data_IF_670397371759
#
_entry.id   IF_670397371759
#
_cell.length_a   1.000
_cell.length_b   1.000
_cell.length_c   1.000
_cell.angle_alpha   90.00
_cell.angle_beta   90.00
_cell.angle_gamma   90.00
#
_symmetry.space_group_name_H-M   'P 1'
#
loop_
_entity.id
_entity.type
_entity.pdbx_description
1 polymer ?
#
# COMPACT_ATOMS: atom_id res chain seq x y z
N UNK A 1 -7.10 -12.60 25.68
CA UNK A 1 -8.01 -11.83 24.53
C UNK A 1 -8.68 -12.35 23.29
N UNK A 2 -9.77 -12.45 23.20
CA UNK A 2 -10.25 -13.54 22.26
C UNK A 2 -10.86 -12.73 21.07
N UNK A 3 -9.61 -12.64 19.96
CA UNK A 3 -10.03 -11.91 18.85
C UNK A 3 -10.88 -12.50 18.27
N UNK A 4 -11.89 -11.60 17.78
CA UNK A 4 -13.51 -12.29 17.04
C UNK A 4 -12.96 -12.72 15.30
N UNK A 5 -12.77 -13.56 14.81
CA UNK A 5 -12.83 -13.95 13.54
C UNK A 5 -12.26 -12.93 12.51
N UNK A 6 -13.40 -11.54 12.82
CA UNK A 6 -13.48 -10.84 11.39
C UNK A 6 -12.65 -9.32 12.29
N UNK A 7 -12.46 -9.26 13.23
CA UNK A 7 -11.01 -8.60 14.04
C UNK A 7 -9.78 -9.45 13.01
N UNK A 8 -9.56 -10.41 13.71
CA UNK A 8 -8.33 -11.05 13.04
C UNK A 8 -7.96 -10.95 11.90
N UNK A 9 -8.90 -11.46 10.71
CA UNK A 9 -8.89 -11.07 9.53
C UNK A 9 -8.55 -9.52 8.89
N UNK A 10 -8.93 -8.33 9.65
CA UNK A 10 -8.78 -7.25 9.44
C UNK A 10 -7.38 -6.39 10.12
N UNK A 11 -7.00 -7.05 11.16
CA UNK A 11 -5.94 -6.82 11.66
C UNK A 11 -4.74 -7.45 11.02
N UNK A 12 -5.24 -8.74 10.71
CA UNK A 12 -4.60 -9.27 9.60
C UNK A 12 -3.89 -8.77 8.26
N UNK A 13 -4.55 -8.02 7.55
CA UNK A 13 -4.96 -7.71 6.14
C UNK A 13 -4.25 -6.25 6.35
N UNK A 14 -4.42 -5.63 7.90
CA UNK A 14 -3.82 -4.21 7.69
C UNK A 14 -1.92 -4.76 7.93
N UNK A 15 -2.21 -5.59 8.88
CA UNK A 15 -0.21 -5.83 9.04
C UNK A 15 0.11 -6.35 7.90
N UNK A 16 -0.35 -7.04 6.93
CA UNK A 16 0.12 -7.43 5.96
C UNK A 16 0.40 -6.41 4.92
N UNK A 17 -0.53 -5.50 4.76
CA UNK A 17 -0.33 -4.26 4.19
C UNK A 17 0.65 -3.09 4.72
N UNK A 18 0.68 -3.42 5.87
CA UNK A 18 1.98 -2.29 6.67
C UNK A 18 3.09 -2.83 6.15
N UNK A 19 3.28 -4.19 6.16
CA UNK A 19 4.99 -4.92 5.85
C UNK A 19 4.89 -5.11 4.64
N UNK A 20 3.99 -4.71 4.02
CA UNK A 20 4.37 -5.33 2.47
C UNK A 20 4.85 -3.17 1.85
N UNK A 21 4.22 -2.66 2.51
CA UNK A 21 4.51 -1.20 2.31
C UNK A 21 5.51 -0.58 2.83
N UNK A 22 6.26 -1.19 4.22
CA UNK A 22 7.50 -0.97 5.01
C UNK A 22 8.72 -1.51 4.04
N UNK A 23 8.41 -2.43 3.69
CA UNK A 23 9.42 -3.75 2.64
C UNK A 23 9.65 -3.40 1.64
N UNK A 24 8.68 -2.95 0.67
CA UNK A 24 8.72 -2.39 -0.64
C UNK A 24 9.41 -0.73 -0.35
N UNK A 25 8.70 -0.04 0.23
CA UNK A 25 9.25 1.46 0.49
C UNK A 25 11.03 1.12 0.13
N UNK A 26 11.52 0.44 1.59
CA UNK A 26 12.47 0.10 1.97
C UNK A 26 13.61 -0.24 0.84
N UNK A 27 12.91 -1.64 0.03
CA UNK A 27 13.64 -1.94 -1.27
C UNK A 27 14.20 -0.67 -1.94
N UNK A 28 13.09 0.06 -2.34
CA UNK A 28 13.15 0.88 -3.29
C UNK A 28 14.28 2.01 -3.45
N UNK A 29 14.32 2.31 -1.85
CA UNK A 29 15.46 3.36 -1.23
C UNK A 29 16.47 2.99 -1.28
N UNK A 30 16.83 1.71 -0.94
CA UNK A 30 17.98 1.03 -0.93
C UNK A 30 18.52 0.59 -2.28
N UNK A 31 17.94 -0.20 -3.28
CA UNK A 31 18.27 0.14 -4.69
C UNK A 31 18.57 1.94 -5.51
N UNK A 32 17.70 2.83 -4.70
CA UNK A 32 17.77 4.04 -6.07
C UNK A 32 18.44 4.96 -5.00
N UNK A 33 19.25 4.46 -3.69
CA UNK A 33 19.81 5.84 -3.50
C UNK A 33 21.09 5.21 -2.51
N UNK A 34 21.26 3.83 -2.73
CA UNK A 34 22.31 3.25 -2.06
C UNK A 34 22.25 3.40 0.14
N UNK A 35 23.05 2.50 0.40
CA UNK A 35 23.10 2.58 1.60
C UNK A 35 24.34 3.81 2.48
N UNK A 36 23.29 5.19 2.77
CA UNK A 36 24.23 6.34 2.66
C UNK A 36 23.44 6.16 4.07
N UNK A 37 24.62 7.40 5.00
CA UNK A 37 24.61 7.41 6.40
C UNK A 37 22.96 8.37 6.69
N UNK A 38 22.10 9.24 5.93
CA UNK A 38 21.17 9.16 5.94
C UNK A 38 19.58 8.46 5.46
N UNK A 39 20.17 7.11 4.63
CA UNK A 39 19.00 6.85 4.32
C UNK A 39 18.03 6.10 5.15
N UNK A 40 18.13 6.40 6.22
CA UNK A 40 16.52 5.69 7.57
C UNK A 40 16.02 7.26 7.15
N UNK A 41 15.98 8.61 7.54
CA UNK A 41 15.02 9.90 7.47
C UNK A 41 14.73 10.08 5.91
N UNK A 42 15.82 9.33 5.00
CA UNK A 42 15.10 9.89 3.30
C UNK A 42 14.38 8.84 3.37
N UNK A 43 14.51 7.06 3.63
CA UNK A 43 12.91 6.28 3.56
C UNK A 43 12.17 7.17 4.07
N UNK A 44 12.46 7.12 5.37
CA UNK A 44 10.78 7.43 6.19
C UNK A 44 9.97 8.66 5.55
N UNK A 45 10.90 9.82 5.13
CA UNK A 45 10.16 10.95 4.33
C UNK A 45 9.90 10.32 2.69
N UNK A 46 10.39 9.39 2.30
CA UNK A 46 9.77 8.99 1.02
C UNK A 46 8.61 7.77 1.10
N UNK A 47 8.48 7.19 2.37
CA UNK A 47 7.60 6.86 2.64
C UNK A 47 6.55 7.61 3.42
N UNK A 48 6.46 9.00 3.90
CA UNK A 48 5.22 9.66 4.69
C UNK A 48 4.77 10.36 3.21
N UNK A 49 5.42 11.03 2.71
CA UNK A 49 5.43 11.42 1.05
C UNK A 49 4.62 10.49 -0.05
N UNK A 50 5.03 9.06 0.02
CA UNK A 50 3.99 7.97 -1.03
C UNK A 50 3.00 7.33 -0.44
N UNK A 51 2.66 7.74 1.30
CA UNK A 51 1.18 7.22 2.40
C UNK A 51 0.42 7.97 1.30
N UNK A 52 1.02 9.41 1.64
CA UNK A 52 0.09 10.97 1.49
C UNK A 52 -0.82 10.95 0.23
N UNK A 53 0.08 10.48 -0.47
CA UNK A 53 -0.26 10.32 -2.22
C UNK A 53 -0.67 9.33 -2.45
N UNK A 54 -1.01 8.25 -1.79
CA UNK A 54 -1.44 6.69 -2.01
C UNK A 54 -3.29 7.13 -1.60
N UNK A 55 -3.46 7.48 -0.55
CA UNK A 55 -4.64 7.79 -0.22
C UNK A 55 -4.91 8.64 -1.04
N UNK A 56 -5.22 9.99 -1.66
CA UNK A 56 -5.80 10.38 -2.61
C UNK A 56 -5.83 9.73 -4.08
N UNK A 57 -4.78 9.19 -4.05
CA UNK A 57 -4.97 8.17 -5.96
C UNK A 57 -5.82 6.95 -5.40
N UNK A 58 -6.17 6.16 -4.04
CA UNK A 58 -6.86 5.38 -3.71
C UNK A 58 -8.28 6.01 -4.12
N UNK A 59 -8.69 6.71 -3.68
CA UNK A 59 -10.15 7.32 -3.69
C UNK A 59 -10.47 7.26 -5.11
N UNK A 60 -9.46 7.83 -5.94
CA UNK A 60 -9.71 8.18 -7.05
C UNK A 60 -9.48 6.52 -8.21
N UNK A 61 -8.48 5.76 -7.57
CA UNK A 61 -8.42 4.69 -8.46
C UNK A 61 -9.34 3.48 -7.84
N UNK A 62 -9.89 3.19 -7.01
CA UNK A 62 -11.42 2.52 -6.69
C UNK A 62 -12.12 2.85 -7.64
N UNK A 63 -12.87 3.78 -7.80
CA UNK A 63 -14.28 3.84 -8.34
C UNK A 63 -13.48 3.59 -10.33
N UNK A 64 -12.91 4.49 -10.44
CA UNK A 64 -11.70 3.78 -11.86
C UNK A 64 -11.50 2.34 -12.25
N UNK A 65 -10.75 1.34 -11.13
CA UNK A 65 -10.90 0.16 -11.13
C UNK A 65 -12.07 -0.80 -11.11
N UNK A 66 -13.25 -0.08 -10.59
CA UNK A 66 -14.55 -0.67 -11.04
C UNK A 66 -15.23 -0.48 -11.65
N UNK A 67 -15.28 0.93 -12.91
CA UNK A 67 -15.42 1.02 -13.59
C UNK A 67 -14.94 0.03 -14.73
N UNK A 68 -13.87 -0.04 -14.91
CA UNK A 68 -13.08 -1.49 -15.65
C UNK A 68 -13.17 -2.50 -15.28
N UNK A 69 -13.60 -2.92 -14.23
CA UNK A 69 -14.34 -4.64 -13.78
C UNK A 69 -15.64 -5.15 -14.28
N UNK A 70 -16.64 -3.51 -14.26
CA UNK A 70 -17.95 -3.70 -14.47
C UNK A 70 -18.11 -3.45 -15.63
N UNK A 71 -17.34 -2.97 -16.83
CA UNK A 71 -16.57 -3.14 -18.10
C UNK A 71 -16.55 -4.20 -18.70
N UNK A 72 -15.49 -4.86 -18.19
CA UNK A 72 -14.99 -6.20 -18.81
C UNK A 72 -15.91 -7.30 -18.41
N UNK A 73 -16.43 -7.43 -17.07
CA UNK A 73 -17.73 -8.33 -16.63
C UNK A 73 -18.99 -8.18 -17.34
N UNK A 74 -18.91 -7.06 -17.86
CA UNK A 74 -20.14 -6.79 -18.42
C UNK A 74 -20.50 -7.30 -19.83
N UNK A 75 -18.88 -7.38 -20.63
CA UNK A 75 -18.64 -8.24 -21.99
C UNK A 75 -18.51 -9.61 -22.17
N UNK A 76 -19.45 -10.13 -20.92
CA UNK A 76 -19.85 -11.55 -20.60
C UNK A 76 -20.79 -12.36 -20.59
N UNK A 77 -21.96 -11.31 -21.14
CA UNK A 77 -23.23 -12.00 -21.20
C UNK A 77 -23.26 -11.49 -22.98
#
# INVERSE_FOLDING_TARGET
MNLTEKQTKIILGILMAFFMALAMSFIMVLINVGMVKAFLPIWMKSFAIGFLVAVPTSMVAAPISQKFISKISKNGK
#
